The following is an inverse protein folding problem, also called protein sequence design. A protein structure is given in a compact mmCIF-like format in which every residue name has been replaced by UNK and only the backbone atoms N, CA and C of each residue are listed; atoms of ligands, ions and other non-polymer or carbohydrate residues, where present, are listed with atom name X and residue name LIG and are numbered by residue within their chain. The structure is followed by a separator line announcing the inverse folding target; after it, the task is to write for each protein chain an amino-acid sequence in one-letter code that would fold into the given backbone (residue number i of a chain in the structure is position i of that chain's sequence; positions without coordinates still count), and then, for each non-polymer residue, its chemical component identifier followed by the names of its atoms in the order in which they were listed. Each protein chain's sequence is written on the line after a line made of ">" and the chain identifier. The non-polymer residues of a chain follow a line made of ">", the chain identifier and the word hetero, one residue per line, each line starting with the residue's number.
data_IF_358080465951
#
_entry.id   IF_358080465951
#
_cell.length_a   1.000
_cell.length_b   1.000
_cell.length_c   1.000
_cell.angle_alpha   90.00
_cell.angle_beta   90.00
_cell.angle_gamma   90.00
#
_symmetry.space_group_name_H-M   'P 1'
#
loop_
_entity.id
_entity.type
_entity.pdbx_description
1 polymer ?
#
# COMPACT_ATOMS: atom_id res chain seq x y z
N UNK A 1 20.70 51.62 4.25
CA UNK A 1 19.85 51.16 4.93
C UNK A 1 19.91 49.46 4.42
N UNK A 2 20.20 48.99 5.83
CA UNK A 2 20.12 46.94 5.46
C UNK A 2 19.31 46.87 5.14
N UNK A 3 19.42 45.72 4.34
CA UNK A 3 17.82 44.99 3.64
C UNK A 3 17.82 43.69 4.56
N UNK A 4 16.75 43.88 5.27
CA UNK A 4 15.37 42.28 6.07
C UNK A 4 15.11 41.96 5.22
N UNK A 5 15.29 41.36 4.11
CA UNK A 5 14.13 40.30 3.78
C UNK A 5 13.96 39.46 4.57
N UNK A 6 12.76 39.66 5.57
CA UNK A 6 12.26 38.48 6.16
C UNK A 6 11.76 37.57 5.30
N UNK A 7 13.08 36.25 5.30
CA UNK A 7 12.71 34.70 4.25
C UNK A 7 11.29 34.11 5.81
N UNK A 8 10.68 34.42 5.13
CA UNK A 8 9.61 33.48 6.38
C UNK A 8 9.64 32.27 5.83
N UNK A 9 10.14 32.00 6.49
CA UNK A 9 10.87 30.24 6.43
C UNK A 9 9.49 29.60 7.07
N UNK A 10 8.52 29.69 6.64
CA UNK A 10 7.02 29.10 7.19
C UNK A 10 7.25 27.23 6.56
N UNK A 11 8.44 26.90 7.16
CA UNK A 11 8.49 25.15 7.13
C UNK A 11 7.03 24.91 8.13
N UNK A 12 6.17 24.58 7.60
CA UNK A 12 5.20 23.68 7.51
C UNK A 12 5.91 22.59 7.13
N UNK A 13 6.24 21.63 7.86
CA UNK A 13 6.37 19.88 7.45
C UNK A 13 4.65 19.75 7.48
N UNK A 14 4.30 19.35 6.19
CA UNK A 14 3.14 18.52 6.52
C UNK A 14 2.91 17.09 7.19
N UNK A 15 2.76 17.35 7.96
CA UNK A 15 2.47 16.17 8.59
C UNK A 15 1.19 15.25 8.58
N UNK A 16 1.67 14.57 7.22
CA UNK A 16 0.93 13.89 6.30
C UNK A 16 1.24 12.29 7.14
N UNK A 17 0.31 12.48 8.29
CA UNK A 17 -0.29 11.35 9.09
C UNK A 17 -1.50 11.23 8.32
N UNK A 18 -1.14 10.04 7.25
CA UNK A 18 -2.42 9.28 6.84
C UNK A 18 -3.21 8.73 7.63
N UNK A 19 -4.53 9.02 8.02
CA UNK A 19 -5.25 8.08 8.81
C UNK A 19 -5.67 6.96 8.03
N UNK A 20 -5.22 6.10 6.86
CA UNK A 20 -6.09 5.62 5.97
C UNK A 20 -5.44 4.19 6.34
N UNK A 21 -7.02 3.52 6.26
CA UNK A 21 -6.62 2.05 7.01
C UNK A 21 -7.72 1.00 6.44
N UNK A 22 -7.39 -0.22 6.26
CA UNK A 22 -8.23 -1.21 5.42
C UNK A 22 -8.17 -2.47 6.42
N UNK A 23 -8.97 -3.55 5.87
CA UNK A 23 -8.96 -4.69 6.57
C UNK A 23 -7.32 -5.82 6.07
N UNK A 24 -7.29 -5.52 4.69
CA UNK A 24 -6.43 -6.62 4.56
C UNK A 24 -5.85 -6.05 3.06
N UNK A 25 -4.65 -6.66 2.63
CA UNK A 25 -4.07 -6.32 1.47
C UNK A 25 -3.80 -7.22 0.62
N UNK A 26 -4.32 -7.69 -0.22
CA UNK A 26 -4.10 -8.81 -1.16
C UNK A 26 -2.88 -8.29 -2.64
N UNK A 27 -2.24 -9.02 -2.67
CA UNK A 27 -1.01 -9.11 -3.34
C UNK A 27 -1.18 -10.30 -4.43
N UNK A 28 -1.15 -9.84 -5.58
CA UNK A 28 -0.73 -10.87 -7.42
C UNK A 28 0.50 -10.09 -7.69
N UNK A 29 1.59 -10.92 -7.81
CA UNK A 29 2.66 -10.41 -8.30
C UNK A 29 3.25 -11.11 -9.44
N UNK A 30 3.60 -10.85 -10.42
CA UNK A 30 3.94 -11.74 -11.86
C UNK A 30 5.30 -10.86 -11.60
N UNK A 31 6.39 -12.07 -11.48
CA UNK A 31 8.10 -11.75 -11.46
C UNK A 31 8.19 -11.55 -12.73
N UNK A 32 9.18 -10.94 -13.84
CA UNK A 32 9.94 -11.01 -14.61
C UNK A 32 11.24 -11.43 -14.52
N UNK A 33 11.75 -12.11 -15.57
CA UNK A 33 13.46 -12.18 -15.42
C UNK A 33 14.24 -10.64 -14.53
N UNK A 34 15.43 -11.19 -14.21
CA UNK A 34 16.24 -9.60 -13.73
C UNK A 34 15.33 -9.42 -12.25
N UNK A 35 13.98 -9.32 -11.70
CA UNK A 35 13.51 -9.12 -10.48
C UNK A 35 12.77 -8.37 -10.98
N UNK A 36 12.54 -7.45 -12.01
CA UNK A 36 11.46 -6.54 -12.20
C UNK A 36 9.85 -7.23 -12.21
N UNK A 37 9.11 -6.63 -12.36
CA UNK A 37 8.08 -7.19 -12.73
C UNK A 37 6.51 -6.62 -12.75
N UNK A 38 5.43 -7.19 -12.76
CA UNK A 38 3.77 -6.38 -12.77
C UNK A 38 3.20 -6.84 -11.61
N UNK A 39 3.17 -6.01 -10.47
CA UNK A 39 1.83 -6.03 -8.78
C UNK A 39 0.36 -5.68 -9.85
N UNK A 40 -0.60 -6.68 -9.18
CA UNK A 40 -1.80 -5.88 -8.99
C UNK A 40 -1.92 -6.22 -7.25
N UNK A 41 -2.34 -4.74 -6.64
CA UNK A 41 -2.90 -5.00 -5.37
C UNK A 41 -4.15 -4.81 -5.18
N UNK A 42 -4.30 -5.06 -4.02
CA UNK A 42 -6.28 -4.82 -3.82
C UNK A 42 -6.05 -4.45 -2.30
N UNK A 43 -6.67 -3.21 -2.05
CA UNK A 43 -7.12 -3.11 -0.75
C UNK A 43 -8.11 -2.84 -0.04
N UNK A 44 -8.77 -3.35 0.66
CA UNK A 44 -10.08 -4.05 1.23
C UNK A 44 -10.62 -2.77 2.38
N UNK A 45 -11.94 -2.42 1.95
CA UNK A 45 -12.51 -1.87 3.28
C UNK A 45 -11.60 -0.67 3.62
N UNK A 46 -11.54 0.55 3.06
CA UNK A 46 -10.76 1.28 3.24
C UNK A 46 -11.30 2.37 4.29
N UNK A 47 -11.07 2.63 5.68
CA UNK A 47 -11.55 3.94 6.22
C UNK A 47 -10.34 4.84 6.59
N UNK A 48 -11.11 5.32 7.74
CA UNK A 48 -10.26 6.66 8.39
C UNK A 48 -10.41 6.04 10.05
N UNK A 49 -8.90 6.04 10.13
CA UNK A 49 -9.13 6.23 11.73
C UNK A 49 -8.70 7.54 12.54
N UNK A 50 -9.18 8.40 11.87
CA UNK A 50 -8.99 9.85 12.35
C UNK A 50 -10.09 10.10 13.54
N UNK A 51 -8.92 10.63 14.58
CA UNK A 51 -9.65 11.01 15.56
C UNK A 51 -10.35 12.72 15.64
N UNK A 52 -10.58 13.35 14.50
CA UNK A 52 -11.36 14.43 14.35
C UNK A 52 -11.76 14.90 12.89
N UNK A 53 -12.42 15.83 12.58
CA UNK A 53 -12.67 15.98 11.43
C UNK A 53 -11.74 16.71 10.53
N UNK A 54 -11.20 17.26 10.73
CA UNK A 54 -10.31 18.11 9.93
C UNK A 54 -9.22 16.82 9.53
N UNK A 55 -8.57 16.32 10.22
CA UNK A 55 -7.95 14.97 9.68
C UNK A 55 -8.43 14.17 9.12
N UNK A 56 -10.51 13.63 9.12
CA UNK A 56 -11.07 13.01 8.29
C UNK A 56 -11.11 13.86 6.65
N UNK A 57 -11.40 14.80 6.91
CA UNK A 57 -10.98 15.80 5.46
C UNK A 57 -10.02 15.65 5.14
N UNK A 58 -8.76 15.20 5.81
CA UNK A 58 -7.23 15.34 4.77
C UNK A 58 -7.59 14.30 4.34
N UNK A 59 -8.01 12.60 4.99
CA UNK A 59 -7.93 11.40 4.48
C UNK A 59 -8.65 11.64 3.25
N UNK A 60 -9.91 11.89 3.06
CA UNK A 60 -10.71 12.45 2.12
C UNK A 60 -9.96 12.66 0.50
N UNK A 61 -9.36 13.89 1.01
CA UNK A 61 -8.40 14.74 0.52
C UNK A 61 -7.79 13.97 -0.59
N UNK A 62 -6.40 13.25 0.55
CA UNK A 62 -5.86 12.38 0.15
C UNK A 62 -6.06 10.89 -0.10
N UNK A 63 -7.23 10.36 -0.33
CA UNK A 63 -7.52 9.26 -1.05
C UNK A 63 -8.03 10.11 -2.68
N UNK A 64 -9.04 10.56 -2.16
CA UNK A 64 -9.72 10.95 -3.52
C UNK A 64 -9.60 11.68 -4.18
N UNK A 65 -8.73 12.66 -4.40
CA UNK A 65 -8.11 13.84 -4.68
C UNK A 65 -6.50 13.84 -5.38
N UNK A 66 -5.78 12.99 -4.31
CA UNK A 66 -4.31 12.91 -4.20
C UNK A 66 -4.14 11.41 -4.93
N UNK A 67 -4.80 10.43 -3.89
CA UNK A 67 -4.20 8.89 -4.37
C UNK A 67 -4.72 8.50 -5.95
N UNK A 68 -5.74 9.10 -5.69
CA UNK A 68 -6.97 8.48 -6.94
C UNK A 68 -7.11 9.24 -7.93
N UNK A 69 -6.19 10.48 -8.01
CA UNK A 69 -6.62 11.46 -9.38
C UNK A 69 -5.19 12.21 -9.78
N UNK A 70 -4.29 12.32 -8.52
CA UNK A 70 -3.41 13.50 -8.85
C UNK A 70 -2.25 12.55 -9.58
N UNK A 71 -1.65 13.93 -11.02
CA UNK A 71 -0.26 13.01 -12.03
C UNK A 71 1.18 13.07 -10.16
N UNK A 72 0.85 13.89 -9.60
CA UNK A 72 2.28 13.86 -8.34
C UNK A 72 1.92 12.56 -7.99
N UNK A 73 0.90 11.81 -7.27
CA UNK A 73 1.00 10.17 -6.96
C UNK A 73 1.97 9.86 -7.94
N UNK A 74 1.48 9.68 -9.16
CA UNK A 74 1.98 8.51 -9.85
C UNK A 74 3.65 9.07 -10.28
N UNK A 75 3.76 10.03 -9.94
CA UNK A 75 5.52 10.44 -10.47
C UNK A 75 5.91 10.14 -9.22
N UNK A 76 5.97 10.22 -8.22
CA UNK A 76 6.11 9.36 -6.56
C UNK A 76 6.02 8.26 -6.21
N UNK A 77 5.30 7.54 -6.85
CA UNK A 77 5.33 5.83 -7.40
C UNK A 77 6.27 5.44 -8.08
N UNK A 78 6.22 6.40 -9.01
CA UNK A 78 7.71 5.90 -10.45
C UNK A 78 9.38 6.35 -9.36
N UNK A 79 9.08 7.08 -8.78
CA UNK A 79 10.30 7.78 -8.55
C UNK A 79 10.93 6.82 -7.41
N UNK A 80 9.75 5.81 -6.65
CA UNK A 80 9.91 4.83 -6.20
C UNK A 80 9.74 3.25 -6.53
N UNK A 81 9.81 3.35 -8.13
CA UNK A 81 10.15 1.91 -8.79
C UNK A 81 8.75 1.57 -9.54
N UNK A 82 7.97 2.19 -9.05
CA UNK A 82 6.75 1.60 -9.29
C UNK A 82 6.21 2.18 -10.27
N UNK A 83 5.60 2.25 -11.47
CA UNK A 83 4.96 3.13 -12.56
C UNK A 83 3.73 2.21 -12.61
N UNK A 84 2.45 2.89 -12.39
CA UNK A 84 1.24 2.74 -12.05
C UNK A 84 0.83 2.87 -13.47
N UNK A 85 0.10 1.65 -13.96
CA UNK A 85 -0.63 1.60 -14.92
C UNK A 85 -2.14 1.59 -14.78
N UNK A 86 -3.04 1.58 -13.88
CA UNK A 86 -3.59 1.30 -13.21
C UNK A 86 -4.27 1.19 -12.06
N UNK A 87 -4.76 2.52 -11.49
CA UNK A 87 -5.97 2.69 -9.85
C UNK A 87 -7.36 3.00 -9.80
N UNK A 88 -8.17 2.20 -8.97
CA UNK A 88 -9.61 2.56 -9.53
C UNK A 88 -9.54 2.49 -7.80
N UNK A 89 -10.97 3.11 -7.54
CA UNK A 89 -11.58 2.87 -6.02
C UNK A 89 -13.13 2.37 -6.53
N UNK A 90 -13.57 1.17 -6.08
CA UNK A 90 -14.98 0.66 -5.84
C UNK A 90 -15.18 0.48 -4.80
N UNK A 91 -17.24 0.25 -5.09
CA UNK A 91 -18.01 -0.20 -3.74
C UNK A 91 -18.00 -1.71 -3.96
N UNK A 92 -17.68 -2.51 -3.17
CA UNK A 92 -18.75 -3.98 -2.74
C UNK A 92 -18.84 -3.77 -1.50
N UNK A 93 -20.08 -4.55 -1.48
CA UNK A 93 -20.95 -5.07 -0.30
C UNK A 93 -21.15 -3.57 0.78
N UNK A 94 -21.10 -2.30 0.23
CA UNK A 94 -20.89 -0.72 1.11
C UNK A 94 -19.76 -0.76 1.85
N UNK A 95 -18.77 -1.39 0.82
CA UNK A 95 -16.97 -1.03 1.11
C UNK A 95 -16.57 0.03 0.19
N UNK A 96 -15.87 0.74 0.47
CA UNK A 96 -14.78 1.32 -0.35
C UNK A 96 -13.45 0.07 -0.37
N UNK A 97 -13.47 -0.18 -1.46
CA UNK A 97 -12.19 -1.12 -1.98
C UNK A 97 -11.20 -0.11 -2.88
N UNK A 98 -10.29 -0.64 -3.01
CA UNK A 98 -9.20 0.30 -3.82
C UNK A 98 -8.06 -0.91 -5.02
N UNK A 99 -7.60 -0.93 -6.15
CA UNK A 99 -6.88 -1.69 -7.01
C UNK A 99 -6.01 -0.73 -7.39
N UNK A 100 -4.76 -1.52 -7.48
CA UNK A 100 -3.71 -0.59 -8.31
C UNK A 100 -2.72 -1.71 -8.48
N UNK A 101 -2.78 -1.29 -10.23
CA UNK A 101 -1.42 -2.23 -11.13
C UNK A 101 -0.65 -1.43 -11.28
N UNK A 102 0.87 -1.96 -11.27
CA UNK A 102 1.99 -1.32 -11.38
C UNK A 102 2.97 -2.04 -12.29
N UNK A 103 4.01 -1.83 -13.08
CA UNK A 103 5.14 -2.48 -13.09
C UNK A 103 6.18 -2.30 -12.10
N UNK A 104 7.03 -2.67 -11.69
CA UNK A 104 8.22 -2.47 -10.90
C UNK A 104 9.41 -2.97 -11.40
N UNK A 105 10.24 -2.41 -10.67
CA UNK A 105 11.92 -2.28 -11.17
C UNK A 105 12.48 -3.09 -10.49
N UNK A 106 12.11 -3.83 -8.92
CA UNK A 106 12.65 -4.88 -7.90
C UNK A 106 12.22 -5.43 -7.45
N UNK A 107 11.93 -6.60 -6.84
CA UNK A 107 10.99 -7.23 -5.95
C UNK A 107 10.88 -6.28 -4.87
N UNK A 108 12.09 -5.90 -4.30
CA UNK A 108 11.72 -4.78 -3.17
C UNK A 108 10.87 -3.73 -3.52
N UNK A 109 10.43 -2.98 -4.31
CA UNK A 109 9.67 -1.91 -4.78
C UNK A 109 8.65 -2.26 -5.00
N UNK A 110 8.15 -3.70 -4.95
CA UNK A 110 6.86 -4.22 -4.13
C UNK A 110 6.55 -4.75 -2.59
N UNK A 111 7.33 -5.41 -2.11
CA UNK A 111 7.54 -5.56 -0.39
C UNK A 111 9.30 -5.43 -0.08
N UNK A 112 9.32 -4.56 0.79
CA UNK A 112 10.97 -4.33 1.15
C UNK A 112 11.54 -5.68 1.41
N UNK A 113 10.94 -6.37 1.70
CA UNK A 113 11.35 -7.86 2.47
C UNK A 113 11.11 -9.16 1.36
N UNK A 114 10.57 -8.64 0.35
CA UNK A 114 10.36 -9.11 -1.09
C UNK A 114 11.99 -9.93 -1.76
N UNK A 115 12.32 -10.55 -1.66
CA UNK A 115 13.88 -11.26 -3.04
C UNK A 115 13.70 -12.59 -3.46
N UNK A 116 14.63 -12.83 -3.88
CA UNK A 116 14.72 -13.53 -4.87
C UNK A 116 16.32 -14.16 -4.42
N UNK A 117 16.78 -15.43 -4.40
CA UNK A 117 17.78 -16.04 -4.12
C UNK A 117 17.98 -17.49 -4.24
N UNK A 118 18.99 -18.63 -4.96
CA UNK A 118 18.70 -20.07 -4.70
C UNK A 118 17.88 -20.60 -5.20
N UNK A 119 17.04 -19.81 -6.50
CA UNK A 119 15.85 -20.41 -6.84
C UNK A 119 14.39 -20.43 -6.46
N UNK A 120 14.44 -19.55 -5.44
CA UNK A 120 13.38 -19.39 -4.78
C UNK A 120 12.76 -17.73 -4.67
N UNK A 121 11.94 -17.36 -4.94
CA UNK A 121 11.07 -16.32 -4.09
C UNK A 121 10.82 -16.28 -2.79
N UNK A 122 11.40 -15.00 -1.96
CA UNK A 122 10.78 -15.01 -0.35
C UNK A 122 10.74 -13.62 0.05
N UNK A 123 9.06 -13.82 1.04
CA UNK A 123 8.89 -12.84 1.99
C UNK A 123 9.32 -12.69 3.62
N UNK A 124 10.14 -11.76 3.72
CA UNK A 124 10.05 -12.59 5.13
C UNK A 124 9.31 -11.02 6.17
N UNK A 125 8.58 -11.87 7.12
CA UNK A 125 7.63 -11.10 7.81
C UNK A 125 7.76 -11.61 9.43
N UNK A 126 7.26 -10.34 9.87
CA UNK A 126 7.29 -10.46 11.51
C UNK A 126 6.77 -11.93 12.16
N UNK A 127 6.41 -12.02 12.70
CA UNK A 127 6.27 -13.49 13.51
C UNK A 127 3.98 -12.95 13.96
N UNK A 128 4.22 -11.50 13.71
CA UNK A 128 2.39 -11.63 14.47
C UNK A 128 2.18 -10.83 12.84
N UNK A 129 3.00 -10.64 12.13
CA UNK A 129 2.45 -10.03 11.02
C UNK A 129 1.15 -11.08 9.97
N UNK A 130 -0.37 -11.11 10.37
CA UNK A 130 -1.06 -12.04 9.64
C UNK A 130 -1.39 -12.09 8.35
N UNK A 131 -0.58 -13.67 8.07
CA UNK A 131 -0.89 -13.73 6.43
C UNK A 131 -2.38 -14.43 6.69
N UNK A 132 -3.06 -14.18 5.77
CA UNK A 132 -4.50 -14.55 5.64
C UNK A 132 -4.16 -16.03 4.68
N UNK A 133 -4.22 -15.94 3.60
CA UNK A 133 -3.40 -17.23 2.00
C UNK A 133 -2.09 -16.66 1.97
N UNK A 134 -1.88 -17.63 0.74
CA UNK A 134 -0.93 -17.52 0.60
C UNK A 134 -0.84 -18.50 -0.74
N UNK A 135 0.06 -18.65 -2.03
CA UNK A 135 0.21 -19.71 -2.51
C UNK A 135 1.61 -20.05 -2.41
N UNK A 136 2.22 -19.91 -1.43
CA UNK A 136 3.58 -20.60 -1.07
C UNK A 136 3.31 -21.35 0.09
N UNK A 137 4.57 -21.44 0.46
CA UNK A 137 4.74 -22.21 2.29
C UNK A 137 5.13 -21.34 2.55
N UNK A 138 4.77 -21.13 3.90
CA UNK A 138 5.51 -20.35 4.88
C UNK A 138 5.58 -21.62 5.90
N UNK A 139 7.10 -20.84 6.46
CA UNK A 139 8.78 -21.33 6.96
C UNK A 139 8.35 -20.57 8.39
N UNK A 140 8.61 -20.98 9.32
CA UNK A 140 8.81 -19.99 10.88
C UNK A 140 9.76 -20.44 11.08
N UNK A 141 10.35 -19.50 11.86
CA UNK A 141 11.91 -19.35 12.59
C UNK A 141 11.43 -19.15 14.11
N UNK A 142 12.22 -18.74 14.89
CA UNK A 142 11.93 -18.37 16.17
C UNK A 142 11.72 -17.09 16.14
N UNK A 143 12.37 -15.84 15.10
CA UNK A 143 12.24 -14.30 15.20
C UNK A 143 12.05 -14.30 13.87
N UNK A 144 11.14 -14.69 13.18
CA UNK A 144 10.26 -14.65 11.65
C UNK A 144 9.50 -15.22 10.97
N UNK A 145 9.40 -15.13 10.01
CA UNK A 145 8.53 -16.26 9.27
C UNK A 145 8.63 -16.17 8.36
N UNK A 146 8.82 -16.78 6.82
CA UNK A 146 8.64 -16.40 5.75
C UNK A 146 7.51 -17.12 4.66
N UNK A 147 7.29 -16.26 3.84
CA UNK A 147 6.61 -17.30 2.64
C UNK A 147 7.54 -17.63 1.48
N UNK A 148 7.44 -18.75 0.88
CA UNK A 148 8.51 -18.74 -0.36
C UNK A 148 7.77 -19.58 -1.33
N UNK A 149 8.49 -19.04 -2.14
CA UNK A 149 7.85 -19.86 -3.54
C UNK A 149 8.88 -20.08 -4.34
N UNK A 150 9.10 -21.38 -5.49
CA UNK A 150 9.70 -22.16 -6.31
C UNK A 150 9.81 -20.98 -7.42
N UNK A 151 10.65 -20.73 -8.13
CA UNK A 151 10.80 -20.19 -9.26
C UNK A 151 10.29 -20.64 -10.99
N UNK A 152 9.39 -21.82 -10.71
CA UNK A 152 8.74 -22.15 -11.20
C UNK A 152 6.59 -21.71 -11.05
N UNK A 153 6.96 -21.00 -9.93
CA UNK A 153 5.70 -20.34 -10.11
C UNK A 153 5.04 -18.83 -10.72
N UNK A 154 4.53 -18.61 -11.57
CA UNK A 154 4.22 -17.77 -12.85
C UNK A 154 3.74 -16.33 -11.72
N UNK A 155 3.09 -16.57 -10.38
CA UNK A 155 2.41 -15.66 -9.84
C UNK A 155 2.83 -15.65 -8.59
N UNK A 156 3.31 -14.62 -7.75
CA UNK A 156 3.05 -14.97 -6.24
C UNK A 156 1.81 -14.33 -5.44
N UNK A 157 1.11 -14.80 -4.60
CA UNK A 157 0.06 -14.82 -4.28
C UNK A 157 0.03 -14.84 -3.26
N UNK A 158 -0.15 -13.74 -2.35
CA UNK A 158 -0.35 -13.34 -0.72
C UNK A 158 -1.47 -12.24 -0.05
N UNK A 159 -2.17 -12.82 0.89
CA UNK A 159 -3.48 -11.91 1.79
C UNK A 159 -2.61 -11.36 3.11
N UNK A 160 -2.54 -10.30 3.78
CA UNK A 160 -2.00 -9.83 4.64
C UNK A 160 -3.47 -8.92 5.47
N UNK A 161 -3.63 -9.38 6.12
CA UNK A 161 -4.47 -8.46 7.29
C UNK A 161 -3.76 -7.32 8.06
N UNK A 162 -3.93 -6.25 7.74
CA UNK A 162 -3.96 -4.42 7.59
C UNK A 162 -4.82 -4.12 8.91
N UNK A 163 -6.44 -5.03 9.38
CA UNK A 163 -6.76 -4.67 10.51
C UNK A 163 -6.32 -4.13 11.53
N UNK A 164 -6.81 -2.10 11.60
CA UNK A 164 -6.73 -1.98 13.04
C UNK A 164 -6.92 -2.53 14.22
N UNK A 165 -6.03 -2.13 15.70
CA UNK A 165 -6.08 -2.84 16.67
C UNK A 165 -8.13 -3.03 17.25
N UNK A 166 -8.48 -3.70 18.23
CA UNK A 166 -9.34 -3.76 18.59
C UNK A 166 -9.91 -2.33 19.38
N UNK A 167 -10.91 -1.86 18.95
CA UNK A 167 -11.29 -0.66 19.93
C UNK A 167 -10.38 0.33 18.98
N UNK A 168 -10.34 0.64 18.00
CA UNK A 168 -9.83 1.67 16.74
C UNK A 168 -11.50 2.25 16.36
N UNK A 169 -11.58 3.73 16.97
CA UNK A 169 -12.87 4.15 16.36
C UNK A 169 -12.17 3.90 14.46
N UNK A 170 -13.02 3.89 14.06
CA UNK A 170 -12.90 3.89 11.91
C UNK A 170 -14.26 4.77 12.10
N UNK A 171 -13.85 5.45 10.81
CA UNK A 171 -14.76 6.44 10.07
C UNK A 171 -15.24 5.84 8.46
N UNK A 172 -16.23 5.73 8.28
CA UNK A 172 -16.07 5.17 6.80
C UNK A 172 -16.21 5.93 5.42
N UNK A 173 -15.26 5.53 4.74
CA UNK A 173 -15.17 6.74 3.49
C UNK A 173 -15.70 5.97 2.31
N UNK A 174 -16.58 5.44 2.40
CA UNK A 174 -17.69 4.49 1.53
C UNK A 174 -18.75 5.47 1.12
N UNK A 175 -19.34 6.31 2.02
CA UNK A 175 -20.22 7.47 2.05
C UNK A 175 -19.43 8.60 0.83
N UNK A 176 -18.39 8.66 0.56
CA UNK A 176 -17.99 9.93 0.26
C UNK A 176 -17.69 9.35 -1.10
N UNK A 177 -17.43 8.13 -1.79
CA UNK A 177 -17.00 7.80 -2.36
C UNK A 177 -18.54 8.13 -4.05
N UNK A 178 -18.14 9.44 -4.83
CA UNK A 178 -19.08 9.88 -5.56
C UNK A 178 -19.23 8.83 -7.32
N UNK A 179 -18.65 7.50 -7.16
CA UNK A 179 -18.16 7.31 -8.76
C UNK A 179 -17.81 8.29 -9.28
N UNK A 180 -16.85 7.38 -10.47
CA UNK A 180 -16.27 8.09 -11.83
C UNK A 180 -16.72 7.52 -12.88
#
# INVERSE_FOLDING_TARGET
>A
MKKLFLSAFLLLPLLLSGCLVGNKIVYNIVPAKGGSGTATVFYTNIRSDASDDQQFKEDQKLLFDFMLKSREFLKERKDKGQDIISRELYLDNGRLNGKATYKFEKLSDVEKTLSFEDGFYFLTLALDDSVITTNGEIIKSSNYKRILWDDRVDTLKFEISIEPAEGTQLKDLAPFYKGQ
#
